data_IF_129198479284
#
_entry.id   IF_129198479284
#
_cell.length_a   1.000
_cell.length_b   1.000
_cell.length_c   1.000
_cell.angle_alpha   90.00
_cell.angle_beta   90.00
_cell.angle_gamma   90.00
#
_symmetry.space_group_name_H-M   'P 1'
#
loop_
_entity.id
_entity.type
_entity.pdbx_description
1 polymer ?
#
# COMPACT_ATOMS: atom_id res chain seq x y z
N UNK A 1 -10.22 0.20 -23.25
CA UNK A 1 -10.96 0.51 -22.44
C UNK A 1 -11.32 2.20 -21.98
N UNK A 2 -12.05 2.64 -22.00
CA UNK A 2 -12.48 4.24 -21.63
C UNK A 2 -12.77 4.27 -20.44
N UNK A 3 -13.22 3.70 -19.54
CA UNK A 3 -13.35 3.31 -17.91
C UNK A 3 -13.08 2.32 -17.60
N UNK A 4 -11.86 2.47 -16.69
CA UNK A 4 -11.10 1.40 -16.48
C UNK A 4 -11.60 1.24 -14.72
N UNK A 5 -12.52 2.15 -14.38
CA UNK A 5 -13.01 2.13 -13.24
C UNK A 5 -13.98 1.24 -12.63
N UNK A 6 -14.71 1.09 -14.02
CA UNK A 6 -15.75 0.20 -14.58
C UNK A 6 -16.32 -1.12 -14.46
N UNK A 7 -16.53 -1.59 -13.18
CA UNK A 7 -16.30 -3.25 -12.58
C UNK A 7 -16.64 -4.39 -13.35
N UNK A 8 -18.03 -3.79 -13.94
CA UNK A 8 -18.66 -4.88 -15.22
C UNK A 8 -17.20 -5.09 -16.32
N UNK A 9 -16.47 -4.15 -16.78
CA UNK A 9 -15.36 -4.84 -17.53
C UNK A 9 -13.95 -5.61 -16.89
N UNK A 10 -14.03 -5.51 -15.57
CA UNK A 10 -13.19 -6.57 -15.52
C UNK A 10 -13.98 -7.66 -14.70
N UNK A 11 -14.94 -7.71 -14.56
CA UNK A 11 -15.90 -8.98 -14.38
C UNK A 11 -15.88 -9.94 -15.53
N UNK A 12 -15.63 -9.22 -16.66
CA UNK A 12 -15.50 -10.05 -18.05
C UNK A 12 -14.49 -10.99 -17.58
N UNK A 13 -13.05 -10.93 -17.17
CA UNK A 13 -12.17 -11.99 -16.60
C UNK A 13 -12.76 -13.04 -15.90
N UNK A 14 -13.58 -13.00 -15.30
CA UNK A 14 -14.24 -14.74 -14.80
C UNK A 14 -14.61 -15.57 -16.17
N UNK A 15 -14.80 -15.01 -17.35
CA UNK A 15 -15.40 -15.68 -18.05
C UNK A 15 -14.22 -16.38 -19.59
N UNK A 16 -12.94 -16.00 -19.06
CA UNK A 16 -12.00 -15.98 -20.03
C UNK A 16 -11.21 -17.53 -19.31
N UNK A 17 -11.73 -18.63 -20.52
CA UNK A 17 -10.43 -19.58 -20.18
C UNK A 17 -9.44 -19.55 -19.28
N UNK A 18 -9.05 -20.78 -18.21
CA UNK A 18 -7.72 -20.45 -17.07
C UNK A 18 -6.90 -20.76 -18.01
N UNK A 19 -6.98 -21.81 -19.02
CA UNK A 19 -5.80 -21.61 -20.06
C UNK A 19 -5.26 -20.48 -20.67
N UNK A 20 -6.12 -19.87 -21.05
CA UNK A 20 -5.66 -18.57 -21.85
C UNK A 20 -4.94 -17.35 -20.96
N UNK A 21 -5.16 -17.22 -19.62
CA UNK A 21 -4.96 -16.66 -18.87
C UNK A 21 -3.19 -17.07 -18.45
N UNK A 22 -3.02 -18.16 -18.03
CA UNK A 22 -2.08 -19.15 -18.20
C UNK A 22 -1.31 -19.18 -19.04
N UNK A 23 -1.63 -19.40 -20.37
CA UNK A 23 -0.18 -18.84 -21.42
C UNK A 23 -0.11 -17.55 -21.81
N UNK A 24 -0.91 -16.43 -21.43
CA UNK A 24 -0.76 -14.63 -21.41
C UNK A 24 0.35 -14.75 -20.43
N UNK A 25 -0.28 -15.12 -18.74
CA UNK A 25 1.30 -14.74 -18.01
C UNK A 25 2.70 -15.70 -18.42
N UNK A 26 2.63 -16.96 -18.87
CA UNK A 26 3.25 -17.45 -19.60
C UNK A 26 4.63 -16.47 -20.41
N UNK A 27 3.45 -16.36 -21.61
CA UNK A 27 3.98 -15.35 -22.68
C UNK A 27 4.96 -13.66 -22.04
N UNK A 28 3.95 -13.76 -21.22
CA UNK A 28 4.76 -11.75 -20.31
C UNK A 28 5.81 -12.57 -19.34
N UNK A 29 5.87 -13.61 -18.80
CA UNK A 29 7.21 -14.02 -18.26
C UNK A 29 8.21 -14.17 -18.97
N UNK A 30 8.12 -15.21 -20.25
CA UNK A 30 8.84 -15.72 -21.08
C UNK A 30 9.61 -13.58 -21.75
N UNK A 31 9.01 -13.02 -21.86
CA UNK A 31 9.37 -11.51 -22.30
C UNK A 31 10.29 -10.56 -20.85
N UNK A 32 9.83 -11.17 -20.04
CA UNK A 32 10.85 -10.48 -19.03
C UNK A 32 12.00 -11.29 -18.83
N UNK A 33 11.97 -12.80 -18.81
CA UNK A 33 13.20 -13.67 -18.93
C UNK A 33 14.19 -13.04 -19.78
N UNK A 34 13.70 -13.12 -21.38
CA UNK A 34 14.59 -12.37 -22.46
C UNK A 34 15.35 -11.04 -22.29
N UNK A 35 14.12 -10.15 -21.30
CA UNK A 35 14.87 -9.46 -20.95
C UNK A 35 16.04 -9.38 -20.08
N UNK A 36 15.74 -9.78 -18.83
CA UNK A 36 16.52 -10.49 -17.67
C UNK A 36 17.91 -10.50 -18.48
N UNK A 37 17.54 -11.69 -19.54
CA UNK A 37 18.70 -12.36 -20.01
C UNK A 37 20.01 -11.15 -20.90
N UNK A 38 19.17 -10.46 -21.86
CA UNK A 38 20.02 -9.70 -22.17
C UNK A 38 20.26 -8.58 -21.19
N UNK A 39 19.97 -8.25 -20.08
CA UNK A 39 20.38 -6.76 -19.63
C UNK A 39 21.85 -7.43 -18.55
N UNK A 40 21.37 -8.81 -17.98
CA UNK A 40 22.83 -9.26 -17.24
C UNK A 40 24.37 -9.47 -18.01
N UNK A 41 24.17 -9.79 -19.31
CA UNK A 41 24.75 -10.22 -20.20
C UNK A 41 25.58 -8.33 -20.87
N UNK A 42 24.47 -7.92 -21.04
CA UNK A 42 25.05 -6.27 -21.18
C UNK A 42 25.71 -5.88 -20.50
N UNK A 43 25.60 -5.97 -18.97
CA UNK A 43 25.82 -4.93 -17.70
C UNK A 43 27.03 -5.64 -17.27
N UNK A 44 27.24 -7.19 -17.19
CA UNK A 44 28.15 -8.03 -16.96
C UNK A 44 29.74 -7.74 -17.69
N UNK A 45 29.38 -7.52 -19.24
CA UNK A 45 30.58 -7.54 -20.09
C UNK A 45 31.03 -6.21 -20.31
N UNK A 46 30.00 -5.05 -19.95
CA UNK A 46 30.63 -3.49 -19.44
C UNK A 46 31.08 -3.75 -17.84
N UNK A 47 31.35 -4.57 -16.92
CA UNK A 47 31.73 -4.25 -15.19
C UNK A 47 32.69 -5.07 -15.79
N UNK A 48 33.35 -6.00 -16.77
CA UNK A 48 34.79 -6.69 -16.89
C UNK A 48 34.78 -7.73 -16.26
N UNK A 49 33.29 -8.42 -15.87
CA UNK A 49 33.06 -9.47 -14.97
C UNK A 49 33.57 -10.64 -15.72
N UNK A 50 33.54 -11.88 -14.78
CA UNK A 50 33.93 -13.24 -15.10
C UNK A 50 33.06 -13.95 -16.20
N UNK A 51 33.15 -14.00 -17.10
CA UNK A 51 32.09 -14.48 -18.60
C UNK A 51 31.75 -16.01 -18.32
N UNK A 52 32.07 -16.93 -17.53
CA UNK A 52 31.87 -18.11 -17.44
C UNK A 52 30.87 -17.60 -16.32
N UNK A 53 30.46 -17.02 -14.95
CA UNK A 53 29.58 -16.64 -14.30
C UNK A 53 28.55 -16.08 -14.99
N UNK A 54 28.76 -15.20 -15.83
CA UNK A 54 27.33 -14.79 -16.63
C UNK A 54 26.47 -16.24 -17.41
N UNK A 55 27.11 -16.87 -18.21
CA UNK A 55 26.48 -18.08 -18.87
C UNK A 55 26.19 -19.08 -17.61
N UNK A 56 27.30 -19.39 -16.29
CA UNK A 56 26.07 -20.21 -15.45
C UNK A 56 25.05 -19.31 -15.03
N UNK A 57 24.75 -17.99 -14.80
CA UNK A 57 23.65 -17.13 -14.31
C UNK A 57 22.34 -17.36 -15.41
N UNK A 58 22.70 -17.09 -16.43
CA UNK A 58 21.82 -16.94 -17.93
C UNK A 58 21.31 -18.42 -18.34
N UNK A 59 21.72 -19.42 -17.75
CA UNK A 59 21.90 -20.81 -17.90
C UNK A 59 20.51 -21.33 -16.64
N UNK A 60 20.80 -20.68 -15.70
CA UNK A 60 20.14 -20.69 -14.73
C UNK A 60 18.49 -19.83 -14.32
N UNK A 61 18.50 -18.88 -15.35
CA UNK A 61 17.27 -18.08 -15.36
C UNK A 61 15.99 -18.94 -16.33
N UNK A 62 14.70 -19.81 -15.29
CA UNK A 62 14.58 -20.37 -15.99
C UNK A 62 12.81 -19.82 -16.04
N UNK A 63 12.38 -19.87 -16.91
CA UNK A 63 10.57 -19.02 -17.53
C UNK A 63 9.76 -20.09 -16.80
N UNK A 64 9.91 -21.41 -16.41
CA UNK A 64 9.03 -22.10 -15.65
C UNK A 64 9.23 -21.80 -13.98
N UNK A 65 10.16 -21.57 -13.39
CA UNK A 65 9.97 -21.31 -12.23
C UNK A 65 8.64 -20.28 -12.06
N UNK A 66 8.63 -20.26 -10.29
CA UNK A 66 7.95 -19.42 -9.66
C UNK A 66 8.75 -18.20 -9.77
N UNK A 67 8.35 -17.10 -10.28
CA UNK A 67 9.42 -15.69 -10.12
C UNK A 67 8.67 -14.82 -9.11
N UNK A 68 9.10 -14.14 -8.38
CA UNK A 68 8.68 -13.14 -7.35
C UNK A 68 9.88 -11.85 -7.25
N UNK A 69 9.02 -10.89 -7.38
CA UNK A 69 9.69 -9.47 -8.37
C UNK A 69 9.71 -8.83 -6.76
N UNK A 70 10.76 -7.78 -6.28
CA UNK A 70 10.93 -6.94 -5.87
C UNK A 70 11.24 -6.17 -6.46
N UNK A 71 11.15 -4.52 -6.57
CA UNK A 71 11.28 -3.55 -7.41
C UNK A 71 10.46 -1.89 -6.39
N UNK A 72 12.04 -1.36 -6.48
CA UNK A 72 11.44 -0.24 -5.47
C UNK A 72 12.94 0.54 -5.06
N UNK A 73 12.18 1.87 -4.71
CA UNK A 73 13.85 2.64 -4.21
C UNK A 73 14.28 1.69 -2.84
N UNK A 74 15.09 1.31 -2.46
CA UNK A 74 15.71 1.12 -1.28
C UNK A 74 16.07 2.44 -0.26
N UNK A 75 15.37 2.05 0.80
CA UNK A 75 15.03 2.48 1.80
C UNK A 75 14.98 1.95 3.04
N UNK A 76 15.51 2.02 4.18
CA UNK A 76 15.19 0.76 5.58
C UNK A 76 14.59 0.45 5.49
N UNK A 77 13.34 1.13 6.16
CA UNK A 77 12.13 0.97 6.19
C UNK A 77 11.03 0.22 5.31
N UNK A 78 11.65 0.11 4.06
CA UNK A 78 11.30 -0.79 2.66
C UNK A 78 11.66 -2.58 3.11
N UNK A 79 12.64 -2.60 4.08
CA UNK A 79 13.21 -4.04 4.64
C UNK A 79 13.30 -4.98 3.05
N UNK A 80 14.30 -4.57 2.44
CA UNK A 80 14.12 -5.66 1.17
C UNK A 80 15.24 -6.85 2.08
N UNK A 81 15.58 -6.39 2.80
CA UNK A 81 16.81 -7.69 3.85
C UNK A 81 15.72 -9.05 4.09
N UNK A 82 14.37 -8.37 4.37
CA UNK A 82 13.47 -9.77 5.42
C UNK A 82 13.91 -10.88 4.52
N UNK A 83 13.68 -11.03 3.33
CA UNK A 83 14.25 -12.55 2.78
C UNK A 83 15.44 -13.07 2.82
N UNK A 84 16.52 -12.41 3.65
CA UNK A 84 17.77 -12.69 4.02
C UNK A 84 18.11 -12.43 5.45
N UNK A 85 17.19 -13.37 6.46
CA UNK A 85 17.83 -13.20 7.65
C UNK A 85 17.56 -14.50 8.09
N UNK A 86 17.26 -15.39 7.09
CA UNK A 86 17.61 -16.97 7.46
C UNK A 86 18.26 -17.72 6.19
N UNK A 87 19.10 -17.37 5.68
CA UNK A 87 19.91 -17.93 4.20
C UNK A 87 19.68 -19.31 4.17
N UNK A 88 19.73 -20.12 5.65
CA UNK A 88 19.81 -21.54 5.21
C UNK A 88 18.21 -22.32 4.59
N UNK A 89 17.74 -21.59 5.60
CA UNK A 89 15.94 -21.88 5.36
C UNK A 89 15.73 -20.94 3.53
N UNK A 90 16.35 -20.03 3.18
CA UNK A 90 15.92 -19.23 2.19
C UNK A 90 16.97 -20.27 0.86
N UNK A 91 18.05 -20.69 0.82
CA UNK A 91 18.54 -22.05 0.32
C UNK A 91 17.89 -23.25 0.08
N UNK A 92 17.23 -23.65 1.13
CA UNK A 92 16.57 -24.95 1.06
C UNK A 92 15.33 -24.54 -0.11
N UNK A 93 14.57 -23.45 0.04
CA UNK A 93 13.54 -22.94 -0.53
C UNK A 93 13.94 -22.74 -2.19
N UNK A 94 15.20 -21.88 -2.50
CA UNK A 94 15.32 -21.68 -3.66
C UNK A 94 16.44 -22.62 -4.82
N UNK A 95 16.92 -23.99 -3.79
CA UNK A 95 17.21 -25.19 -4.33
C UNK A 95 16.45 -26.60 -4.54
N UNK A 96 15.08 -26.33 -4.32
CA UNK A 96 13.95 -27.18 -4.39
C UNK A 96 13.89 -27.27 -6.35
N UNK A 97 14.41 -28.45 -6.22
CA UNK A 97 14.28 -28.89 -7.96
C UNK A 97 13.21 -29.42 -8.19
N UNK A 98 12.35 -29.92 -7.49
CA UNK A 98 10.35 -30.07 -7.74
C UNK A 98 9.55 -28.81 -7.88
N UNK A 99 10.07 -27.50 -7.11
CA UNK A 99 9.38 -26.43 -7.10
C UNK A 99 10.54 -25.44 -7.42
N UNK A 100 11.05 -24.84 -8.45
CA UNK A 100 11.99 -23.86 -8.54
C UNK A 100 11.51 -22.74 -8.48
N UNK A 101 12.08 -21.99 -7.58
CA UNK A 101 11.83 -20.70 -7.40
C UNK A 101 13.07 -19.48 -7.52
N UNK A 102 12.32 -18.46 -8.32
CA UNK A 102 13.42 -17.19 -8.80
C UNK A 102 13.05 -16.15 -7.84
N UNK A 103 13.81 -15.31 -7.41
CA UNK A 103 13.43 -14.04 -6.78
C UNK A 103 14.16 -12.86 -7.31
N UNK A 104 13.25 -11.93 -8.13
CA UNK A 104 13.84 -11.03 -8.93
C UNK A 104 14.46 -9.64 -8.35
N UNK A 105 14.95 -9.33 -7.88
CA UNK A 105 15.77 -7.87 -6.88
C UNK A 105 15.71 -6.34 -7.95
N UNK A 106 15.39 -5.49 -7.67
CA UNK A 106 15.85 -4.40 -8.35
C UNK A 106 15.38 -2.88 -7.93
N UNK A 107 16.26 -2.16 -7.72
CA UNK A 107 16.12 -1.13 -7.33
C UNK A 107 16.89 0.09 -6.97
N UNK A 108 17.07 1.27 -6.83
CA UNK A 108 17.86 1.92 -6.76
C UNK A 108 17.79 3.00 -4.96
N UNK A 109 19.03 2.95 -4.01
CA UNK A 109 19.07 3.96 -3.35
C UNK A 109 19.13 5.73 -3.50
N UNK A 110 18.97 6.43 -2.49
CA UNK A 110 19.06 8.14 -2.74
C UNK A 110 21.12 8.33 -2.51
N UNK A 111 21.77 9.33 -3.30
CA UNK A 111 23.15 9.00 -3.17
C UNK A 111 23.54 9.44 -2.23
N UNK A 112 22.54 9.96 -1.09
CA UNK A 112 22.81 10.44 0.62
C UNK A 112 22.31 9.15 1.05
N UNK A 113 21.64 8.22 1.01
CA UNK A 113 21.21 7.08 2.23
C UNK A 113 21.98 5.95 1.63
N UNK A 114 23.17 5.88 2.79
CA UNK A 114 24.34 5.55 3.33
C UNK A 114 23.43 3.41 3.39
N UNK A 115 22.43 3.93 4.03
CA UNK A 115 21.60 2.50 4.31
C UNK A 115 20.97 1.35 3.11
N UNK A 116 20.23 2.28 2.72
CA UNK A 116 20.09 2.14 0.93
C UNK A 116 20.92 1.46 0.27
N UNK A 117 22.25 1.85 0.33
CA UNK A 117 23.18 1.32 -0.86
C UNK A 117 23.83 0.14 0.12
N UNK A 118 23.96 -0.27 1.14
CA UNK A 118 24.60 -1.18 2.23
C UNK A 118 23.37 -2.35 2.01
N UNK A 119 22.10 -2.25 2.12
CA UNK A 119 20.57 -3.19 1.58
C UNK A 119 21.45 -3.50 -0.27
N UNK A 120 21.75 -2.53 -1.04
CA UNK A 120 21.97 -3.18 -2.22
C UNK A 120 23.00 -3.91 -2.23
N UNK A 121 24.23 -3.48 -1.67
CA UNK A 121 25.42 -4.81 -1.63
C UNK A 121 25.15 -5.86 -1.21
N UNK A 122 24.76 -5.72 0.17
CA UNK A 122 24.17 -6.97 0.80
C UNK A 122 23.81 -8.31 0.25
N UNK A 123 22.70 -7.74 -0.83
CA UNK A 123 21.13 -8.57 -1.67
C UNK A 123 22.74 -8.81 -2.92
N UNK A 124 23.50 -8.18 -3.38
CA UNK A 124 24.62 -8.49 -4.87
C UNK A 124 25.35 -9.32 -3.86
N UNK A 125 25.93 -9.52 -2.78
CA UNK A 125 27.13 -10.10 -2.63
C UNK A 125 26.55 -11.48 -2.06
N UNK A 126 24.92 -11.51 -1.68
CA UNK A 126 24.73 -12.79 -1.76
C UNK A 126 24.04 -13.58 -2.85
N UNK A 127 23.36 -12.80 -3.76
CA UNK A 127 23.16 -12.96 -5.12
C UNK A 127 24.49 -13.81 -5.74
N UNK A 128 25.68 -13.61 -5.88
CA UNK A 128 26.87 -14.03 -6.01
C UNK A 128 26.94 -15.70 -5.12
N UNK A 129 26.85 -15.72 -4.53
CA UNK A 129 26.51 -16.88 -3.34
C UNK A 129 26.66 -18.22 -3.93
N UNK A 130 27.27 -19.32 -3.99
CA UNK A 130 26.81 -20.57 -5.00
C UNK A 130 25.71 -21.30 -4.79
N UNK A 131 25.01 -21.05 -3.75
CA UNK A 131 23.86 -21.65 -3.07
C UNK A 131 22.78 -20.60 -4.04
N UNK A 132 22.79 -19.49 -4.27
CA UNK A 132 21.79 -18.55 -4.67
C UNK A 132 22.19 -18.01 -6.15
N UNK A 133 23.32 -17.93 -6.86
CA UNK A 133 23.37 -17.94 -8.14
C UNK A 133 22.53 -18.51 -8.83
N UNK A 134 21.83 -17.61 -10.04
CA UNK A 134 20.75 -17.64 -10.79
C UNK A 134 19.83 -17.57 -10.11
N UNK A 135 19.15 -18.16 -8.72
CA UNK A 135 18.03 -17.90 -8.29
C UNK A 135 17.90 -16.26 -6.95
N UNK A 136 18.86 -15.62 -6.65
CA UNK A 136 18.00 -14.45 -6.40
C UNK A 136 18.99 -13.47 -7.69
N UNK A 137 18.31 -12.92 -7.97
CA UNK A 137 18.85 -12.33 -9.45
C UNK A 137 18.62 -10.75 -9.10
N UNK A 138 19.84 -9.93 -9.28
CA UNK A 138 20.06 -8.22 -8.64
C UNK A 138 19.84 -7.67 -10.16
N UNK A 139 18.83 -6.75 -10.28
CA UNK A 139 18.62 -6.01 -11.86
C UNK A 139 19.47 -4.87 -11.71
N UNK A 140 20.23 -3.81 -12.29
CA UNK A 140 21.12 -2.64 -11.74
C UNK A 140 20.10 -2.08 -12.78
N UNK A 141 20.12 -0.08 -12.59
CA UNK A 141 20.07 0.21 -13.14
C UNK A 141 18.25 0.89 -13.29
N UNK A 142 17.10 0.18 -12.34
CA UNK A 142 15.74 0.51 -12.36
C UNK A 142 15.07 1.68 -13.17
N UNK A 143 14.22 1.37 -13.96
CA UNK A 143 13.81 2.73 -14.67
C UNK A 143 12.83 1.83 -15.10
N UNK A 144 12.04 2.95 -15.76
CA UNK A 144 10.65 2.49 -16.46
C UNK A 144 10.41 1.24 -16.88
N UNK A 145 11.57 1.34 -18.29
CA UNK A 145 11.30 0.02 -18.90
C UNK A 145 11.61 -1.28 -18.42
N UNK A 146 12.56 -1.87 -17.41
CA UNK A 146 13.26 -2.72 -16.32
C UNK A 146 11.53 -2.74 -15.86
N UNK A 147 11.09 -1.42 -14.86
CA UNK A 147 9.62 -1.61 -14.13
C UNK A 147 8.38 -1.83 -15.17
N UNK A 148 8.21 -2.01 -16.50
CA UNK A 148 7.33 -2.32 -16.94
C UNK A 148 7.03 -4.01 -17.10
N UNK A 149 8.20 -4.32 -17.43
CA UNK A 149 8.65 -5.96 -18.01
C UNK A 149 8.41 -6.73 -16.93
N UNK A 150 9.31 -5.84 -15.61
CA UNK A 150 9.19 -6.43 -13.95
C UNK A 150 7.85 -7.29 -13.66
N UNK A 151 6.81 -5.99 -13.53
CA UNK A 151 5.62 -6.25 -12.98
C UNK A 151 4.87 -6.25 -13.83
N UNK A 152 4.99 -6.69 -14.90
CA UNK A 152 3.59 -7.35 -15.83
C UNK A 152 4.60 -9.09 -15.60
N UNK A 153 5.72 -9.24 -15.33
CA UNK A 153 5.96 -10.64 -16.02
C UNK A 153 6.47 -11.55 -15.13
N UNK A 154 6.79 -11.00 -13.68
CA UNK A 154 6.48 -12.04 -12.30
C UNK A 154 5.64 -12.39 -11.89
N UNK A 155 5.35 -13.45 -11.13
CA UNK A 155 4.13 -14.42 -10.50
C UNK A 155 3.09 -13.56 -9.79
N UNK A 156 4.51 -13.41 -8.91
CA UNK A 156 4.35 -12.37 -7.25
C UNK A 156 4.92 -10.90 -6.91
N UNK A 157 4.06 -10.09 -6.51
CA UNK A 157 4.94 -9.20 -6.30
C UNK A 157 5.42 -9.19 -4.82
N UNK A 158 6.31 -9.13 -3.87
CA UNK A 158 6.89 -8.92 -2.78
C UNK A 158 7.12 -7.27 -2.62
N UNK A 159 6.27 -6.90 -1.64
CA UNK A 159 6.53 -5.69 -0.39
C UNK A 159 6.56 -6.07 0.86
N UNK A 160 7.76 -5.32 1.67
CA UNK A 160 7.49 -5.91 2.97
C UNK A 160 7.77 -4.49 3.41
N UNK A 161 7.11 -3.55 3.90
CA UNK A 161 7.34 -1.91 4.31
C UNK A 161 7.23 -2.47 5.93
N UNK A 162 7.83 -1.52 6.67
CA UNK A 162 7.40 -1.40 8.33
C UNK A 162 6.46 -0.62 7.93
N UNK A 163 5.60 -1.09 8.84
CA UNK A 163 4.09 -0.21 9.33
C UNK A 163 3.80 0.68 10.81
N UNK A 164 3.39 1.63 10.37
CA UNK A 164 2.20 1.96 9.02
C UNK A 164 3.28 3.31 8.31
N UNK A 165 4.43 2.62 7.82
CA UNK A 165 5.23 3.96 7.03
C UNK A 165 5.02 3.99 5.62
N UNK A 166 4.31 2.93 5.04
CA UNK A 166 4.13 2.94 4.11
C UNK A 166 2.65 3.53 3.07
N UNK A 167 2.88 4.89 2.69
CA UNK A 167 1.64 5.55 2.60
C UNK A 167 0.59 5.06 1.39
N UNK A 168 0.83 4.50 0.51
CA UNK A 168 0.08 3.38 -0.57
C UNK A 168 1.10 2.14 -1.49
N UNK A 169 1.96 2.59 -2.22
CA UNK A 169 2.72 1.61 -2.53
C UNK A 169 2.18 1.19 -4.31
N UNK A 170 1.78 1.96 -4.98
CA UNK A 170 1.35 2.01 -6.25
C UNK A 170 1.94 0.82 -7.04
N UNK A 171 3.18 0.47 -7.05
CA UNK A 171 3.73 -0.61 -7.44
C UNK A 171 2.89 -2.29 -7.73
N UNK A 172 2.21 -2.12 -6.36
CA UNK A 172 1.56 -3.85 -6.18
C UNK A 172 -0.06 -3.46 -6.74
N UNK A 173 -0.30 -2.11 -6.92
CA UNK A 173 -1.82 -1.87 -8.07
C UNK A 173 -1.33 -2.18 -9.53
N UNK A 174 -0.18 -1.65 -9.62
CA UNK A 174 0.32 -2.01 -11.05
C UNK A 174 -0.05 -3.45 -11.69
N UNK A 175 1.57 -4.05 -10.37
CA UNK A 175 1.28 -5.36 -10.50
C UNK A 175 0.05 -6.37 -10.68
N UNK A 176 -1.23 -5.73 -9.74
CA UNK A 176 -2.36 -6.40 -9.70
C UNK A 176 -2.78 -6.83 -10.99
N UNK A 177 -3.38 -5.21 -11.59
CA UNK A 177 -3.76 -5.14 -12.95
C UNK A 177 -3.09 -5.74 -13.69
N UNK A 178 -2.12 -5.81 -14.08
CA UNK A 178 -1.14 -7.29 -14.86
C UNK A 178 -1.56 -8.85 -14.43
N UNK A 179 -2.68 -8.84 -13.52
CA UNK A 179 -2.66 -10.33 -12.90
C UNK A 179 -1.48 -11.07 -12.32
N UNK A 180 -0.42 -10.11 -11.62
CA UNK A 180 0.57 -10.38 -11.04
C UNK A 180 0.15 -10.33 -9.78
N UNK A 181 0.21 -11.60 -9.01
CA UNK A 181 -0.37 -11.48 -7.60
C UNK A 181 0.64 -11.04 -6.61
N UNK A 182 -0.02 -10.33 -5.34
CA UNK A 182 0.48 -9.30 -4.73
C UNK A 182 0.90 -10.04 -3.41
N UNK A 183 1.95 -9.69 -2.52
CA UNK A 183 2.68 -10.79 -1.48
C UNK A 183 2.85 -9.34 -0.45
N UNK A 184 2.17 -9.02 0.52
CA UNK A 184 2.41 -7.52 1.20
C UNK A 184 2.37 -7.40 2.49
N UNK A 185 2.94 -7.01 3.52
CA UNK A 185 2.82 -6.70 4.64
C UNK A 185 1.58 -5.83 4.21
N UNK A 186 0.31 -5.97 5.78
CA UNK A 186 -1.18 -4.88 5.89
C UNK A 186 -0.55 -3.38 5.93
N UNK A 187 -0.53 -2.64 5.36
CA UNK A 187 0.25 -1.45 4.97
C UNK A 187 -0.01 -0.94 3.38
N UNK A 188 -0.20 0.79 3.70
CA UNK A 188 -0.83 1.52 2.39
C UNK A 188 -1.74 1.24 1.79
N UNK A 189 -2.10 0.81 0.18
CA UNK A 189 -3.36 0.17 -0.39
C UNK A 189 -3.50 -0.97 0.28
N UNK A 190 -2.02 -2.30 0.24
CA UNK A 190 -3.08 -3.68 1.12
C UNK A 190 -3.63 -3.49 2.21
N UNK A 191 -3.60 -2.71 2.75
CA UNK A 191 -4.38 -2.64 3.78
C UNK A 191 -6.04 -2.61 3.35
N UNK A 192 -6.27 -1.78 2.69
CA UNK A 192 -7.52 -1.86 2.10
C UNK A 192 -7.83 -2.35 0.91
N UNK A 193 -6.92 -2.84 0.47
CA UNK A 193 -7.56 -3.72 -0.66
C UNK A 193 -7.11 -5.16 -0.53
N UNK A 194 -6.47 -5.60 0.43
CA UNK A 194 -6.71 -7.38 0.36
C UNK A 194 -7.91 -7.97 0.70
N UNK A 195 -8.07 -9.00 -0.25
CA UNK A 195 -9.05 -9.97 -0.03
C UNK A 195 -8.30 -11.36 -0.17
N UNK A 196 -9.13 -12.15 0.52
CA UNK A 196 -8.47 -13.84 0.70
C UNK A 196 -8.89 -14.34 -0.40
N UNK A 197 -7.93 -14.92 -0.87
CA UNK A 197 -7.77 -16.10 -1.96
C UNK A 197 -7.72 -14.91 -3.01
N UNK A 198 -7.28 -13.91 -3.54
CA UNK A 198 -7.00 -13.10 -4.42
C UNK A 198 -5.28 -11.99 -4.31
N UNK A 199 -4.71 -12.44 -3.20
CA UNK A 199 -3.25 -12.80 -3.11
C UNK A 199 -3.07 -12.77 -1.59
N UNK A 200 -1.87 -12.37 -1.31
CA UNK A 200 -1.12 -12.28 0.40
C UNK A 200 -0.69 -12.14 1.48
N UNK A 201 -1.04 -11.56 2.66
CA UNK A 201 -0.83 -10.95 3.35
C UNK A 201 -0.11 -11.29 4.96
N UNK A 202 0.84 -10.65 5.34
CA UNK A 202 1.51 -10.51 6.21
C UNK A 202 0.08 -10.26 7.56
N UNK A 203 -1.08 -11.09 8.22
CA UNK A 203 -1.99 -10.36 8.79
C UNK A 203 -1.60 -10.29 9.79
N UNK A 204 -0.89 -10.23 10.66
CA UNK A 204 -0.64 -9.88 12.14
C UNK A 204 -0.35 -8.25 11.73
N UNK A 205 -1.43 -7.66 12.29
CA UNK A 205 -1.40 -6.14 12.55
C UNK A 205 -0.85 -5.66 13.80
N UNK A 206 -0.21 -6.52 14.94
CA UNK A 206 0.63 -6.05 15.93
C UNK A 206 1.74 -5.66 15.35
N UNK A 207 2.29 -4.15 15.70
CA UNK A 207 3.88 -3.30 15.85
C UNK A 207 4.18 -3.93 16.89
N UNK A 208 5.89 -4.30 17.58
CA UNK A 208 6.42 -4.33 18.11
C UNK A 208 7.78 -3.25 18.20
N UNK A 209 7.49 -2.44 19.46
CA UNK A 209 8.79 -1.62 19.49
C UNK A 209 10.28 -1.94 19.37
N UNK A 210 10.17 -3.51 19.15
CA UNK A 210 11.69 -4.17 18.93
C UNK A 210 11.74 -4.36 17.35
N UNK A 211 12.52 -3.43 16.60
CA UNK A 211 12.55 -3.10 15.17
C UNK A 211 13.15 -4.93 14.65
N UNK A 212 13.72 -5.54 15.01
CA UNK A 212 14.74 -6.57 14.83
C UNK A 212 13.80 -7.94 15.19
N UNK A 213 13.12 -7.84 16.37
CA UNK A 213 12.11 -9.01 17.00
C UNK A 213 10.67 -9.01 15.41
N UNK A 214 10.45 -7.63 15.33
CA UNK A 214 9.30 -7.34 13.99
C UNK A 214 10.04 -7.91 12.63
N UNK A 215 10.84 -7.59 12.47
CA UNK A 215 11.72 -8.76 11.33
C UNK A 215 12.09 -9.54 11.30
N UNK A 216 12.33 -10.66 12.22
CA UNK A 216 12.61 -11.56 12.67
C UNK A 216 11.07 -12.57 12.43
N UNK A 217 9.99 -11.96 13.04
CA UNK A 217 8.57 -12.21 13.02
C UNK A 217 8.44 -12.30 11.89
N UNK A 218 8.50 -11.13 10.71
CA UNK A 218 7.50 -11.14 9.56
C UNK A 218 8.43 -11.81 8.61
N UNK A 219 9.44 -11.50 8.63
CA UNK A 219 10.51 -13.12 7.71
C UNK A 219 10.02 -14.12 7.89
N UNK A 220 10.30 -14.59 8.94
CA UNK A 220 9.00 -16.25 9.55
C UNK A 220 8.09 -16.49 8.84
N UNK A 221 7.41 -15.42 8.83
CA UNK A 221 5.76 -15.66 8.58
C UNK A 221 6.08 -15.95 7.08
N UNK A 222 6.63 -14.66 6.00
CA UNK A 222 7.00 -14.55 4.95
C UNK A 222 7.51 -16.25 4.05
N UNK A 223 8.32 -16.41 4.91
CA UNK A 223 9.04 -18.12 4.30
C UNK A 223 7.65 -19.07 5.11
N UNK A 224 6.98 -19.35 5.98
CA UNK A 224 5.65 -20.22 6.10
C UNK A 224 4.50 -19.90 4.76
N UNK A 225 4.08 -18.36 4.77
CA UNK A 225 3.25 -18.30 3.61
C UNK A 225 3.84 -18.70 2.13
N UNK A 226 4.97 -18.51 1.91
CA UNK A 226 5.79 -19.53 0.89
C UNK A 226 5.65 -20.49 0.59
N UNK A 227 6.15 -21.60 1.49
CA UNK A 227 6.01 -22.74 2.15
C UNK A 227 5.00 -23.46 1.71
N UNK A 228 3.54 -23.06 2.36
CA UNK A 228 2.69 -23.75 2.81
C UNK A 228 1.29 -23.29 1.82
N UNK A 229 1.52 -22.60 1.35
CA UNK A 229 0.60 -21.61 0.37
C UNK A 229 1.16 -21.54 -1.06
N UNK A 230 2.11 -20.31 -1.24
CA UNK A 230 2.11 -19.82 -2.70
C UNK A 230 2.56 -20.73 -3.45
N UNK A 231 3.51 -21.13 -2.95
CA UNK A 231 4.33 -22.50 -4.25
C UNK A 231 3.85 -23.87 -4.34
N UNK A 232 2.90 -24.48 -3.12
CA UNK A 232 1.80 -25.69 -3.16
C UNK A 232 0.70 -24.84 -4.18
N UNK A 233 0.45 -23.82 -4.11
CA UNK A 233 -0.92 -23.38 -5.46
C UNK A 233 -0.25 -23.02 -6.61
N UNK A 234 0.95 -22.54 -6.75
CA UNK A 234 1.80 -22.71 -7.82
C UNK A 234 1.68 -23.63 -8.87
N UNK A 235 2.93 -24.63 -8.18
CA UNK A 235 2.11 -26.15 -8.57
C UNK A 235 1.96 -27.08 -8.46
N UNK A 236 0.46 -27.17 -7.86
CA UNK A 236 -0.87 -27.32 -8.01
C UNK A 236 -1.03 -27.95 -9.49
N UNK A 237 -0.60 -28.13 -10.27
CA UNK A 237 -0.92 -28.50 -11.89
C UNK A 237 -2.28 -29.42 -12.03
N UNK A 238 -2.97 -29.18 -13.45
CA UNK A 238 -3.58 -30.68 -14.05
C UNK A 238 -3.35 -30.64 -15.00
N UNK A 239 -3.68 -31.45 -15.45
CA UNK A 239 -3.37 -32.52 -16.53
C UNK A 239 -3.06 -31.89 -17.69
N UNK A 240 -3.66 -30.77 -17.97
CA UNK A 240 -3.04 -29.48 -19.16
C UNK A 240 -1.96 -28.62 -18.75
N UNK A 241 -1.06 -28.65 -17.68
CA UNK A 241 -0.18 -27.83 -17.05
C UNK A 241 -0.76 -26.94 -16.34
N UNK A 242 -1.47 -26.32 -16.23
CA UNK A 242 -1.64 -25.34 -15.21
C UNK A 242 -2.47 -25.34 -14.13
N UNK A 243 -2.14 -24.50 -13.17
CA UNK A 243 -3.01 -24.37 -11.94
C UNK A 243 -4.27 -23.63 -11.60
N UNK A 244 -5.45 -24.74 -11.45
CA UNK A 244 -6.64 -23.69 -11.51
C UNK A 244 -6.86 -22.75 -10.55
N UNK A 245 -6.41 -22.78 -9.02
CA UNK A 245 -6.36 -22.28 -8.12
C UNK A 245 -5.34 -20.72 -8.28
N UNK A 246 -4.66 -21.23 -8.95
CA UNK A 246 -3.40 -19.76 -9.26
C UNK A 246 -4.46 -18.97 -10.41
N UNK A 247 -4.84 -19.62 -11.11
CA UNK A 247 -5.73 -18.65 -11.83
C UNK A 247 -6.88 -17.65 -11.34
N UNK A 248 -7.63 -18.65 -10.42
CA UNK A 248 -8.95 -18.48 -9.87
C UNK A 248 -8.41 -16.96 -8.58
N UNK A 249 -7.07 -17.35 -8.01
CA UNK A 249 -6.38 -16.12 -7.53
C UNK A 249 -6.62 -14.89 -8.15
N UNK A 250 -5.89 -14.94 -9.39
CA UNK A 250 -5.61 -13.83 -10.94
C UNK A 250 -6.48 -13.43 -11.16
N UNK A 251 -8.44 -14.16 -11.23
CA UNK A 251 -9.41 -13.43 -11.76
C UNK A 251 -10.57 -12.75 -10.13
N UNK A 252 -9.73 -13.34 -9.13
CA UNK A 252 -10.48 -12.65 -7.89
C UNK A 252 -9.52 -11.34 -8.04
N UNK A 253 -8.24 -11.29 -7.84
CA UNK A 253 -7.68 -10.02 -7.38
C UNK A 253 -7.99 -9.04 -9.16
N UNK A 254 -7.94 -9.24 -9.78
CA UNK A 254 -8.34 -8.07 -11.32
C UNK A 254 -10.09 -8.09 -10.89
N UNK A 255 -11.04 -9.11 -10.54
CA UNK A 255 -12.03 -8.39 -10.54
C UNK A 255 -12.35 -7.68 -9.48
N UNK A 256 -12.18 -8.03 -7.84
CA UNK A 256 -12.65 -7.85 -6.77
C UNK A 256 -11.89 -6.32 -6.43
N UNK A 257 -10.68 -6.24 -6.28
CA UNK A 257 -9.29 -5.34 -6.18
C UNK A 257 -9.29 -4.58 -7.19
N UNK A 258 -8.49 -4.84 -8.44
CA UNK A 258 -8.09 -3.58 -9.23
C UNK A 258 -9.15 -2.60 -9.80
N UNK A 259 -10.43 -3.29 -9.93
CA UNK A 259 -11.64 -1.81 -10.26
C UNK A 259 -11.20 -0.58 -9.29
N UNK A 260 -11.34 -0.92 -7.69
CA UNK A 260 -10.95 0.05 -6.96
C UNK A 260 -9.31 0.71 -6.53
N UNK A 261 -8.43 0.48 -7.16
CA UNK A 261 -7.23 1.10 -7.21
C UNK A 261 -7.20 1.82 -8.49
N UNK A 262 -8.49 2.66 -9.44
CA UNK A 262 -7.60 2.75 -10.69
C UNK A 262 -7.64 4.73 -10.25
N UNK A 263 -6.28 5.06 -11.38
CA UNK A 263 -6.36 6.63 -11.17
C UNK A 263 -7.59 7.16 -11.54
N UNK A 264 -8.57 6.45 -12.41
CA UNK A 264 -9.80 6.92 -12.73
C UNK A 264 -10.97 7.25 -11.62
N UNK A 265 -10.72 6.20 -10.60
CA UNK A 265 -11.42 6.37 -9.53
C UNK A 265 -11.08 7.09 -8.44
N UNK A 266 -9.72 7.23 -8.36
CA UNK A 266 -9.39 7.83 -7.24
C UNK A 266 -9.53 9.55 -7.92
N UNK A 267 -9.13 9.76 -9.16
CA UNK A 267 -9.58 11.32 -10.00
C UNK A 267 -11.15 11.95 -9.92
N UNK A 268 -11.52 10.65 -9.99
CA UNK A 268 -13.44 11.01 -9.72
C UNK A 268 -13.53 11.25 -8.08
N UNK A 269 -13.18 10.69 -7.34
CA UNK A 269 -13.26 10.59 -5.52
C UNK A 269 -12.69 12.46 -5.50
N UNK A 270 -11.76 12.53 -5.94
CA UNK A 270 -10.94 14.07 -5.87
C UNK A 270 -11.53 14.64 -6.09
N UNK A 271 -12.26 14.93 -7.58
CA UNK A 271 -13.59 16.00 -8.19
C UNK A 271 -14.25 16.59 -6.96
N UNK A 272 -14.88 15.07 -6.72
CA UNK A 272 -16.42 15.03 -6.51
C UNK A 272 -16.09 15.80 -5.08
N UNK A 273 -15.20 15.13 -4.18
CA UNK A 273 -15.56 14.86 -3.34
C UNK A 273 -14.51 16.59 -2.55
N UNK A 274 -13.86 16.63 -3.08
CA UNK A 274 -12.59 18.18 -2.97
C UNK A 274 -12.73 19.28 -3.83
N UNK A 275 -11.82 19.11 -5.04
CA UNK A 275 -11.79 19.86 -5.59
C UNK A 275 -13.15 20.89 -6.25
N UNK A 276 -13.95 20.36 -6.53
CA UNK A 276 -15.53 20.93 -7.04
C UNK A 276 -16.10 21.80 -5.65
N UNK A 277 -15.72 21.12 -4.63
CA UNK A 277 -16.42 21.88 -3.29
C UNK A 277 -15.52 23.03 -2.97
N UNK A 278 -13.79 22.94 -3.32
CA UNK A 278 -13.03 23.80 -2.78
C UNK A 278 -12.93 24.84 -3.94
N UNK A 279 -13.07 24.25 -5.10
CA UNK A 279 -13.23 25.62 -6.18
C UNK A 279 -14.57 26.32 -6.17
N UNK A 280 -15.58 26.15 -5.82
CA UNK A 280 -17.03 26.45 -5.30
C UNK A 280 -16.38 27.66 -4.24
N UNK A 281 -15.82 26.90 -3.61
CA UNK A 281 -15.69 27.78 -1.62
C UNK A 281 -14.62 28.95 -2.05
N UNK A 282 -13.56 28.87 -3.03
CA UNK A 282 -12.70 29.97 -3.40
C UNK A 282 -13.76 31.04 -4.41
N UNK A 283 -14.57 30.66 -5.17
CA UNK A 283 -14.95 31.49 -5.95
C UNK A 283 -15.76 32.29 -5.07
N UNK A 284 -16.60 31.90 -3.65
CA UNK A 284 -17.71 32.57 -2.31
C UNK A 284 -16.67 33.21 -2.16
N UNK A 285 -14.93 33.23 -2.00
CA UNK A 285 -14.02 33.70 -0.94
C UNK A 285 -13.68 35.20 -1.72
N UNK A 286 -13.35 35.25 -2.69
CA UNK A 286 -13.34 36.03 -3.96
C UNK A 286 -14.25 37.12 -4.04
N UNK A 287 -15.36 37.09 -4.24
CA UNK A 287 -16.61 37.83 -4.51
C UNK A 287 -16.02 39.25 -3.22
N UNK A 288 -17.04 40.14 -3.17
CA UNK A 288 -16.83 41.26 -2.43
C UNK A 288 -15.44 41.59 -2.57
N UNK A 289 -14.34 41.59 -3.00
CA UNK A 289 -13.22 42.10 -2.57
C UNK A 289 -12.76 41.20 -1.44
N UNK A 290 -12.90 39.94 -1.36
CA UNK A 290 -12.87 38.87 -0.34
C UNK A 290 -13.06 39.62 0.74
N UNK A 291 -14.36 39.82 1.43
CA UNK A 291 -14.79 40.32 2.17
C UNK A 291 -14.85 39.05 3.20
N UNK A 292 -15.66 38.19 2.77
CA UNK A 292 -15.95 36.83 3.77
C UNK A 292 -14.33 36.36 4.19
N UNK A 293 -13.31 36.23 3.21
CA UNK A 293 -12.14 35.81 3.59
C UNK A 293 -11.65 37.10 4.50
N UNK A 294 -11.48 37.97 4.71
CA UNK A 294 -11.08 38.57 5.89
C UNK A 294 -11.95 38.95 6.86
N UNK A 295 -13.41 38.60 7.04
CA UNK A 295 -13.79 38.16 8.13
C UNK A 295 -13.58 36.71 8.67
N UNK A 296 -13.51 36.08 7.86
CA UNK A 296 -12.63 34.28 8.55
C UNK A 296 -11.57 35.04 9.54
N UNK A 297 -10.64 35.54 8.47
CA UNK A 297 -9.02 35.55 9.01
C UNK A 297 -8.95 36.84 10.56
N UNK A 298 -9.73 37.83 10.16
CA UNK A 298 -10.30 38.86 11.75
C UNK A 298 -11.12 37.97 13.01
N UNK A 299 -12.00 37.04 12.83
CA UNK A 299 -12.52 36.34 13.55
C UNK A 299 -11.51 35.03 13.70
N UNK A 300 -10.57 34.32 13.41
CA UNK A 300 -9.30 33.59 13.83
C UNK A 300 -8.73 34.07 14.65
N UNK A 301 -7.95 35.65 14.10
CA UNK A 301 -7.44 36.73 15.33
C UNK A 301 -7.88 36.71 16.59
N UNK A 302 -9.27 37.20 16.60
CA UNK A 302 -9.89 37.36 17.67
C UNK A 302 -10.19 35.85 18.73
N UNK A 303 -9.69 34.85 17.97
CA UNK A 303 -10.05 33.71 18.63
C UNK A 303 -9.18 33.13 19.18
N UNK A 304 -7.78 33.34 18.82
CA UNK A 304 -6.40 33.12 18.91
C UNK A 304 -5.79 34.19 20.28
N UNK A 305 -6.63 35.55 20.14
CA UNK A 305 -6.05 36.11 21.41
C UNK A 305 -6.85 35.98 22.36
N UNK A 306 -7.95 35.23 22.51
CA UNK A 306 -9.37 34.57 23.52
C UNK A 306 -8.85 33.34 23.92
N UNK A 307 -8.11 32.71 23.18
CA UNK A 307 -8.03 31.07 23.42
C UNK A 307 -7.47 30.71 24.74
N UNK A 308 -7.11 30.99 25.59
CA UNK A 308 -6.50 30.82 26.85
C UNK A 308 -8.09 31.10 28.03
N UNK A 309 -8.97 31.87 27.45
CA UNK A 309 -10.10 32.59 27.83
C UNK A 309 -10.99 31.39 28.05
N UNK A 310 -10.86 30.20 27.29
CA UNK A 310 -11.91 29.22 27.28
C UNK A 310 -11.20 28.10 28.42
N UNK A 311 -12.51 27.54 29.49
CA UNK A 311 -12.46 26.42 29.78
C UNK A 311 -13.08 25.22 29.66
N UNK A 312 -12.90 24.01 29.60
CA UNK A 312 -13.70 22.72 29.10
C UNK A 312 -14.68 22.27 30.92
N UNK A 313 -15.65 22.83 30.77
CA UNK A 313 -16.25 22.77 31.94
C UNK A 313 -17.27 21.36 32.07
N UNK A 314 -17.49 20.24 30.91
CA UNK A 314 -17.49 19.54 31.33
C UNK A 314 -17.60 18.80 30.00
N UNK A 315 -17.16 16.84 29.69
CA UNK A 315 -17.31 16.11 28.61
C UNK A 315 -17.76 14.96 29.28
N UNK A 316 -19.49 14.72 28.13
CA UNK A 316 -19.53 13.21 28.35
C UNK A 316 -19.90 12.50 27.35
N UNK A 317 -19.29 11.39 26.70
CA UNK A 317 -19.41 10.21 25.81
C UNK A 317 -20.25 9.09 26.53
N UNK A 318 -21.05 8.64 25.38
CA UNK A 318 -21.96 6.95 25.79
C UNK A 318 -20.29 5.97 25.88
N UNK A 319 -20.42 5.16 27.15
CA UNK A 319 -19.73 4.69 28.17
C UNK A 319 -19.03 3.52 27.14
N UNK A 320 -20.13 3.07 25.80
CA UNK A 320 -19.82 2.07 24.91
C UNK A 320 -19.08 2.55 23.90
N UNK A 321 -17.73 3.27 24.17
CA UNK A 321 -17.24 3.46 23.14
C UNK A 321 -16.43 2.83 22.05
N UNK A 322 -16.48 1.49 22.52
CA UNK A 322 -16.32 0.47 21.51
C UNK A 322 -17.01 -0.33 21.31
N UNK A 323 -18.39 -0.36 21.71
CA UNK A 323 -19.81 -1.36 21.35
C UNK A 323 -20.05 -0.83 19.53
N UNK A 324 -20.35 -1.96 19.16
CA UNK A 324 -21.02 -1.67 17.79
C UNK A 324 -22.01 -1.02 17.45
N UNK A 325 -22.03 -0.22 16.91
CA UNK A 325 -22.85 1.00 16.49
C UNK A 325 -22.55 2.54 16.75
N UNK A 326 -23.34 3.34 16.45
CA UNK A 326 -23.40 4.56 16.62
C UNK A 326 -22.66 5.10 18.24
N UNK A 327 -21.63 5.89 18.06
CA UNK A 327 -21.68 6.45 19.92
C UNK A 327 -22.51 7.56 19.68
N UNK A 328 -22.98 8.16 20.38
CA UNK A 328 -23.93 9.20 21.14
C UNK A 328 -23.31 10.01 22.02
N UNK A 329 -22.65 11.10 21.95
CA UNK A 329 -22.64 12.23 22.81
C UNK A 329 -23.28 13.27 23.52
N UNK A 330 -23.87 12.80 24.84
CA UNK A 330 -24.64 14.11 25.30
C UNK A 330 -23.82 15.29 25.65
N UNK A 331 -24.28 15.75 24.76
CA UNK A 331 -23.86 17.44 25.45
C UNK A 331 -25.13 18.52 25.08
N UNK A 332 -24.86 19.78 25.46
CA UNK A 332 -25.98 20.89 25.58
C UNK A 332 -26.49 20.96 24.32
N UNK A 333 -25.98 20.58 23.21
CA UNK A 333 -26.38 21.03 21.75
C UNK A 333 -26.49 20.00 20.73
N UNK A 334 -26.95 18.72 21.30
CA UNK A 334 -28.19 18.41 20.05
C UNK A 334 -27.14 17.25 19.37
N UNK A 335 -27.53 15.85 19.51
CA UNK A 335 -27.53 15.11 18.67
C UNK A 335 -26.85 14.78 17.22
N UNK A 336 -25.03 14.85 18.43
CA UNK A 336 -23.93 14.62 17.48
C UNK A 336 -23.92 12.58 17.47
N UNK A 337 -24.03 12.24 16.17
CA UNK A 337 -23.72 10.54 16.08
C UNK A 337 -22.49 10.61 15.67
N UNK A 338 -22.14 9.86 16.18
CA UNK A 338 -19.99 9.40 15.62
C UNK A 338 -20.25 8.07 15.72
N UNK A 339 -19.85 7.87 14.24
CA UNK A 339 -19.41 6.10 13.88
C UNK A 339 -18.35 5.59 14.37
N UNK A 340 -18.13 4.42 14.68
CA UNK A 340 -17.31 3.57 15.51
C UNK A 340 -15.94 3.59 15.01
N UNK A 341 -15.54 4.45 13.44
CA UNK A 341 -14.29 3.94 12.50
C UNK A 341 -13.50 5.80 12.65
N UNK A 342 -14.80 6.78 13.16
CA UNK A 342 -14.05 7.96 13.73
C UNK A 342 -14.35 8.49 14.75
N UNK A 343 -13.68 8.39 15.73
CA UNK A 343 -13.76 8.93 16.79
C UNK A 343 -13.27 10.20 17.05
N UNK A 344 -14.47 10.82 17.17
CA UNK A 344 -14.43 12.52 17.67
C UNK A 344 -15.11 12.53 18.72
N UNK A 345 -14.96 12.69 19.49
CA UNK A 345 -15.42 13.09 20.85
C UNK A 345 -15.23 15.02 20.55
N UNK A 346 -16.89 15.45 21.49
CA UNK A 346 -17.40 16.94 21.85
C UNK A 346 -16.56 17.09 23.08
N UNK A 347 -15.88 18.49 23.25
CA UNK A 347 -15.35 18.99 24.43
C UNK A 347 -16.26 20.18 24.47
N UNK A 348 -16.81 20.23 25.36
CA UNK A 348 -17.19 21.57 25.82
C UNK A 348 -16.67 22.66 26.22
N UNK A 349 -16.59 23.91 25.54
CA UNK A 349 -15.40 24.44 26.24
C UNK A 349 -16.36 25.80 26.29
N UNK A 350 -16.55 26.61 27.77
CA UNK A 350 -16.90 27.57 28.70
C UNK A 350 -15.71 28.77 27.99
N UNK A 351 -16.36 30.05 26.79
CA UNK A 351 -15.97 31.11 27.36
C UNK A 351 -15.79 31.96 28.46
N UNK A 352 -14.81 32.80 29.27
CA UNK A 352 -14.71 33.45 30.16
C UNK A 352 -14.97 34.74 30.04
N UNK A 353 -15.22 35.65 28.99
CA UNK A 353 -16.22 36.47 28.79
C UNK A 353 -17.37 36.64 28.11
N UNK A 354 -18.23 37.34 28.48
CA UNK A 354 -19.77 37.64 27.81
C UNK A 354 -19.55 37.97 26.48
N UNK A 355 -18.03 38.86 25.64
CA UNK A 355 -18.43 39.52 24.77
C UNK A 355 -18.17 38.91 23.72
N UNK A 356 -17.81 37.41 23.05
CA UNK A 356 -17.51 36.66 21.98
C UNK A 356 -19.09 36.45 21.54
N UNK A 357 -19.55 36.30 20.26
CA UNK A 357 -20.30 35.69 19.56
C UNK A 357 -20.07 34.78 18.81
N UNK A 358 -20.50 33.75 19.19
CA UNK A 358 -20.22 32.67 18.10
C UNK A 358 -20.99 32.56 16.95
N UNK A 359 -20.53 32.73 16.23
CA UNK A 359 -20.76 32.38 14.54
C UNK A 359 -21.06 30.90 14.28
N UNK A 360 -21.80 30.65 13.59
CA UNK A 360 -22.01 28.95 13.50
C UNK A 360 -20.81 29.03 12.02
N UNK A 361 -20.07 28.07 12.83
CA UNK A 361 -18.90 27.23 12.08
C UNK A 361 -19.12 25.70 11.71
N UNK A 362 -19.16 25.68 10.02
CA UNK A 362 -19.38 24.86 8.95
C UNK A 362 -17.77 23.96 9.23
N UNK A 363 -17.79 23.35 9.93
CA UNK A 363 -16.47 21.83 10.09
C UNK A 363 -16.58 20.79 8.95
N UNK A 364 -15.92 20.98 7.95
CA UNK A 364 -16.05 19.66 7.27
C UNK A 364 -14.69 18.84 7.88
N UNK A 365 -14.87 17.31 8.51
CA UNK A 365 -14.30 16.81 8.77
C UNK A 365 -14.71 15.65 7.69
N UNK A 366 -13.44 14.50 7.33
CA UNK A 366 -13.84 13.43 6.71
C UNK A 366 -14.87 12.56 7.21
N UNK A 367 -16.20 12.98 7.31
CA UNK A 367 -17.49 12.83 7.93
C UNK A 367 -17.12 12.62 9.42
N UNK A 368 -18.53 12.69 10.15
CA UNK A 368 -19.34 13.39 9.56
C UNK A 368 -19.38 14.74 9.08
N UNK A 369 -20.31 15.83 8.78
CA UNK A 369 -20.76 17.11 8.57
C UNK A 369 -21.57 17.96 9.49
N UNK A 370 -20.53 18.72 10.53
CA UNK A 370 -20.70 19.17 12.18
C UNK A 370 -21.62 20.95 11.26
N UNK A 371 -22.80 20.73 11.64
CA UNK A 371 -23.24 22.21 11.68
C UNK A 371 -23.62 22.71 13.20
N UNK A 372 -22.38 23.81 13.86
CA UNK A 372 -22.63 24.45 14.49
C UNK A 372 -24.02 25.42 14.40
N UNK A 373 -24.92 25.50 15.15
CA UNK A 373 -25.60 26.66 14.71
C UNK A 373 -25.58 27.57 15.98
N UNK A 374 -25.84 28.82 15.02
CA UNK A 374 -25.56 30.00 15.66
C UNK A 374 -26.66 30.12 16.81
N UNK A 375 -26.64 30.23 18.29
CA UNK A 375 -27.13 30.01 19.38
C UNK A 375 -26.55 31.06 20.53
N UNK A 376 -27.00 31.58 21.42
CA UNK A 376 -25.94 32.48 22.19
C UNK A 376 -25.79 31.97 22.87
N UNK A 377 -24.81 31.17 23.15
CA UNK A 377 -24.08 30.36 23.78
C UNK A 377 -23.31 30.67 24.62
N UNK A 378 -22.98 30.03 25.66
CA UNK A 378 -21.98 30.27 26.79
C UNK A 378 -20.91 29.02 26.54
N UNK A 379 -20.83 28.31 25.53
CA UNK A 379 -20.16 26.87 25.62
C UNK A 379 -19.66 26.71 23.88
N UNK A 380 -18.87 26.21 23.64
CA UNK A 380 -18.16 25.77 22.22
C UNK A 380 -17.84 24.19 22.68
N UNK A 381 -17.58 23.43 21.48
CA UNK A 381 -17.43 22.40 21.34
C UNK A 381 -16.62 21.60 20.26
N UNK A 382 -15.35 21.21 21.05
CA UNK A 382 -14.07 21.04 19.95
C UNK A 382 -13.27 19.86 20.95
N UNK A 383 -13.40 18.80 20.30
CA UNK A 383 -12.39 17.58 20.49
C UNK A 383 -12.40 16.58 19.21
N UNK A 384 -11.14 16.68 18.62
CA UNK A 384 -10.38 15.50 17.62
C UNK A 384 -9.97 14.20 18.62
N UNK A 385 -9.94 13.59 19.18
CA UNK A 385 -9.10 12.09 19.40
C UNK A 385 -8.60 11.31 18.55
N UNK A 386 -7.32 11.06 18.25
CA UNK A 386 -7.06 10.09 17.21
C UNK A 386 -6.96 9.91 18.67
N UNK A 387 -7.71 7.93 18.37
CA UNK A 387 -7.26 6.65 18.97
C UNK A 387 -6.61 5.78 18.08
N UNK A 388 -4.47 5.94 18.62
CA UNK A 388 -3.89 5.31 18.03
C UNK A 388 -4.33 3.79 17.61
#
# INVERSE_FOLDING_TARGET
MSDQSNKRYWRAIQTIPDEDIWEIRKALKNKLVKYIKAQYQNNWLKNQGDPSKVVSILDKINSNALMIGFGRRFATYKRAHLLFTDLDRLSRIVNNEKYPIQFVYTGKAHPADGGGQGLIKHIVEISRRPEFLGKIIFLENYDMRLARHLIAGVDVWLNTPTRPLEASGTSGEKAEMNGVLNFSVLDGWWYEGYQEGAGWALTDKRTYENQQYQDQLDAATIYHILETEIIPTYYNRNDRGYSPEWIQYIKNSMTQIAPNFTMKRMLDDYINRFYNKLAQRSTNLIENHFSEAKAIAAWKEEVVAHWNDFEVLSFSCNKDLFAEGPVVGEGYTSDLVIDRHDLQCMTIIKHRSDTIEAKSIEMIFFKPEFTIRKQKMKYFVFAVIETK
#
